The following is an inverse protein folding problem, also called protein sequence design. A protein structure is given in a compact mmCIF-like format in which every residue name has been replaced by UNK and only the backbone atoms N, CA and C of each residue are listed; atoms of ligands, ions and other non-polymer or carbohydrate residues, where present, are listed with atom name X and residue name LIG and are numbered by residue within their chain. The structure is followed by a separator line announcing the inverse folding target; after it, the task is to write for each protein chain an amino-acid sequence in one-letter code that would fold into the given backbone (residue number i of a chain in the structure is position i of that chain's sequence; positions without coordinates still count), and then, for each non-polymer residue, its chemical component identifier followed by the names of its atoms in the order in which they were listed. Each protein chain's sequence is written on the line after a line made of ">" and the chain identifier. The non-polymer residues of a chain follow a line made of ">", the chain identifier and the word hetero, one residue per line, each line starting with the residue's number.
data_IF_480681363507
#
_entry.id   IF_480681363507
#
_cell.length_a   1.000
_cell.length_b   1.000
_cell.length_c   1.000
_cell.angle_alpha   90.00
_cell.angle_beta   90.00
_cell.angle_gamma   90.00
#
_symmetry.space_group_name_H-M   'P 1'
#
loop_
_entity.id
_entity.type
_entity.pdbx_description
1 polymer ?
#
# COMPACT_ATOMS: atom_id res chain seq x y z
N UNK A 1 -10.72 -27.94 1.72
CA UNK A 1 -10.57 -26.65 0.90
C UNK A 1 -11.28 -25.84 0.70
N UNK A 2 -12.87 -25.92 1.10
CA UNK A 2 -13.49 -25.10 0.96
C UNK A 2 -13.66 -24.23 2.51
N UNK A 3 -12.85 -25.29 3.51
CA UNK A 3 -12.58 -24.54 4.80
C UNK A 3 -10.96 -23.85 4.86
N UNK A 4 -10.10 -24.22 4.26
CA UNK A 4 -8.61 -23.56 3.54
C UNK A 4 -9.08 -22.07 3.01
N UNK A 5 -9.76 -22.02 2.39
CA UNK A 5 -10.21 -20.40 1.78
C UNK A 5 -11.24 -19.91 2.93
N UNK A 6 -11.60 -20.11 3.53
CA UNK A 6 -12.43 -19.94 4.72
C UNK A 6 -11.16 -19.03 5.52
N UNK A 7 -10.41 -19.94 5.95
CA UNK A 7 -9.09 -19.95 6.89
C UNK A 7 -8.21 -18.78 6.52
N UNK A 8 -8.20 -19.00 4.99
CA UNK A 8 -7.12 -17.56 4.88
C UNK A 8 -7.86 -16.16 4.39
N UNK A 9 -9.07 -16.09 4.14
CA UNK A 9 -9.69 -15.16 3.76
C UNK A 9 -10.44 -14.51 5.55
N UNK A 10 -9.89 -15.32 6.63
CA UNK A 10 -10.15 -14.72 8.02
C UNK A 10 -8.84 -14.15 8.34
N UNK A 11 -7.52 -15.09 8.22
CA UNK A 11 -6.27 -14.52 8.26
C UNK A 11 -6.21 -13.13 7.94
N UNK A 12 -6.62 -13.27 6.54
CA UNK A 12 -6.13 -11.67 5.66
C UNK A 12 -7.38 -10.50 6.57
N UNK A 13 -8.42 -10.97 6.56
CA UNK A 13 -9.37 -9.73 7.46
C UNK A 13 -8.69 -9.31 8.48
N UNK A 14 -8.43 -10.54 9.52
CA UNK A 14 -7.79 -10.05 10.84
C UNK A 14 -6.39 -9.49 10.82
N UNK A 15 -5.14 -9.87 10.17
CA UNK A 15 -3.92 -9.59 9.79
C UNK A 15 -4.15 -7.93 9.30
N UNK A 16 -5.34 -7.50 8.32
CA UNK A 16 -5.53 -6.10 8.12
C UNK A 16 -6.14 -5.64 8.92
N UNK A 17 -7.07 -5.67 10.11
CA UNK A 17 -7.66 -5.44 10.92
C UNK A 17 -6.39 -5.05 12.32
N UNK A 18 -5.47 -5.85 12.37
CA UNK A 18 -4.87 -5.85 13.24
C UNK A 18 -3.80 -4.63 12.73
N UNK A 19 -3.20 -4.57 11.44
CA UNK A 19 -2.59 -3.50 11.19
C UNK A 19 -3.38 -2.29 11.07
N UNK A 20 -4.48 -2.16 10.95
CA UNK A 20 -5.14 -0.85 11.14
C UNK A 20 -5.38 0.06 12.20
N UNK A 21 -5.32 -1.35 13.18
CA UNK A 21 -5.73 -1.09 14.84
C UNK A 21 -4.42 -0.24 15.32
N UNK A 22 -3.61 -1.26 15.19
CA UNK A 22 -1.95 -0.98 15.28
C UNK A 22 -1.47 0.75 14.51
N UNK A 23 -2.23 0.84 13.50
CA UNK A 23 -1.57 2.28 12.65
C UNK A 23 -3.05 3.13 13.72
N UNK A 24 -3.86 3.13 13.94
CA UNK A 24 -4.80 4.49 14.46
C UNK A 24 -4.61 4.30 16.07
N UNK A 25 -3.82 3.49 16.68
CA UNK A 25 -3.82 3.49 17.82
C UNK A 25 -2.50 4.47 18.75
N UNK A 26 -1.31 4.55 17.50
CA UNK A 26 -0.81 5.49 17.58
C UNK A 26 0.84 3.97 17.66
N UNK A 27 0.68 2.90 17.34
CA UNK A 27 1.37 1.79 17.10
C UNK A 27 3.00 2.34 16.63
N UNK A 28 3.74 0.70 16.89
CA UNK A 28 4.93 0.66 15.87
C UNK A 28 4.65 0.62 14.05
N UNK A 29 5.02 1.75 13.40
CA UNK A 29 5.12 1.28 12.24
C UNK A 29 6.24 0.66 11.29
N UNK A 30 6.92 -0.31 11.69
CA UNK A 30 7.51 -1.19 11.45
C UNK A 30 6.62 -2.42 11.50
N UNK A 31 6.09 -2.39 12.78
CA UNK A 31 4.75 -3.25 13.21
C UNK A 31 3.83 -3.52 12.68
N UNK A 32 3.14 -2.42 12.26
CA UNK A 32 2.28 -1.91 10.80
C UNK A 32 2.54 -2.76 9.81
N UNK A 33 3.45 -2.54 9.07
CA UNK A 33 3.89 -2.64 8.00
C UNK A 33 4.25 -4.20 7.69
N UNK A 34 4.55 -4.72 8.90
CA UNK A 34 4.50 -6.34 8.81
C UNK A 34 3.49 -7.20 8.93
N UNK A 35 2.76 -6.97 9.64
CA UNK A 35 0.83 -7.00 9.68
C UNK A 35 0.46 -6.87 8.30
N UNK A 36 0.42 -5.66 7.51
CA UNK A 36 0.10 -5.75 6.37
C UNK A 36 0.44 -5.86 5.32
N UNK A 37 1.87 -6.34 5.59
CA UNK A 37 2.06 -7.72 4.45
C UNK A 37 1.92 -9.03 4.52
N UNK A 38 1.68 -9.31 5.64
CA UNK A 38 1.61 -10.79 5.94
C UNK A 38 0.34 -10.80 6.18
N UNK A 39 -0.93 -10.06 5.44
CA UNK A 39 -2.22 -10.45 5.68
C UNK A 39 -2.18 -9.96 4.01
N UNK A 40 -1.56 -9.71 2.89
CA UNK A 40 -1.38 -9.91 1.73
C UNK A 40 -0.98 -11.21 1.47
N UNK A 41 0.36 -11.82 1.95
CA UNK A 41 0.98 -13.00 1.95
C UNK A 41 -0.51 -14.28 2.39
N UNK A 42 -1.21 -14.00 2.96
CA UNK A 42 -2.65 -15.43 3.32
C UNK A 42 -3.52 -14.55 1.99
N UNK A 43 -4.02 -13.67 1.70
CA UNK A 43 -4.83 -13.81 0.52
C UNK A 43 -4.29 -14.68 -0.86
N UNK A 44 -2.80 -14.78 -1.03
CA UNK A 44 -2.13 -14.62 -2.14
C UNK A 44 -2.27 -17.00 -1.96
N UNK A 45 -2.23 -17.12 -0.78
CA UNK A 45 -2.02 -18.34 0.02
C UNK A 45 -3.57 -18.91 -0.58
N UNK A 46 -4.36 -18.03 -0.33
CA UNK A 46 -6.04 -18.70 -0.77
C UNK A 46 -6.06 -18.76 -1.89
N UNK A 47 -5.75 -17.70 -2.35
CA UNK A 47 -6.05 -17.93 -4.03
C UNK A 47 -5.23 -19.06 -5.00
N UNK A 48 -4.17 -19.52 -3.90
CA UNK A 48 -3.65 -20.46 -4.77
C UNK A 48 -3.96 -22.19 -4.11
N UNK A 49 -5.10 -21.79 -2.90
CA UNK A 49 -5.85 -22.98 -2.32
C UNK A 49 -6.51 -23.21 -3.12
N UNK A 50 -7.02 -22.10 -4.03
CA UNK A 50 -8.19 -22.47 -5.05
C UNK A 50 -8.27 -23.27 -6.10
N UNK A 51 -9.57 -23.83 -6.79
CA UNK A 51 -9.25 -24.90 -8.00
C UNK A 51 -9.03 -24.20 -9.44
N UNK A 52 -9.14 -22.76 -9.20
CA UNK A 52 -9.12 -21.92 -10.49
C UNK A 52 -7.74 -21.49 -11.00
N UNK A 53 -7.21 -22.02 -12.46
CA UNK A 53 -6.29 -21.44 -12.71
C UNK A 53 -6.30 -20.01 -12.84
N UNK A 54 -7.35 -19.07 -13.18
CA UNK A 54 -7.73 -17.81 -13.09
C UNK A 54 -6.91 -17.16 -11.75
N UNK A 55 -7.08 -17.83 -10.83
CA UNK A 55 -7.07 -17.49 -9.40
C UNK A 55 -5.31 -18.03 -8.98
N UNK A 56 -4.91 -18.79 -9.66
CA UNK A 56 -3.32 -18.86 -9.62
C UNK A 56 -2.55 -17.79 -10.26
N UNK A 57 -2.99 -17.43 -11.37
CA UNK A 57 -2.65 -16.86 -12.35
C UNK A 57 -2.61 -15.14 -11.22
N UNK A 58 -3.95 -14.65 -10.50
CA UNK A 58 -4.21 -13.71 -10.21
C UNK A 58 -3.33 -14.05 -9.03
N UNK A 59 -2.73 -14.85 -8.46
CA UNK A 59 -2.04 -14.52 -7.12
C UNK A 59 -0.69 -14.46 -7.45
N UNK A 60 -0.22 -15.15 -8.51
CA UNK A 60 1.24 -14.68 -8.90
C UNK A 60 1.21 -13.25 -9.55
N UNK A 61 -0.04 -12.44 -9.77
CA UNK A 61 0.18 -11.21 -10.10
C UNK A 61 0.00 -10.54 -9.04
N UNK A 62 -0.70 -10.64 -7.79
CA UNK A 62 -0.23 -10.19 -6.49
C UNK A 62 0.73 -10.15 -6.08
N UNK A 63 1.55 -11.25 -5.83
CA UNK A 63 2.86 -11.52 -5.66
C UNK A 63 4.11 -10.61 -6.40
N UNK A 64 3.74 -10.11 -7.44
CA UNK A 64 4.65 -9.43 -8.59
C UNK A 64 4.24 -7.84 -7.96
N UNK A 65 2.95 -7.83 -7.32
CA UNK A 65 2.27 -6.75 -7.14
C UNK A 65 3.10 -5.94 -5.68
N UNK A 66 3.06 -7.00 -4.68
CA UNK A 66 3.85 -6.98 -3.56
C UNK A 66 5.32 -6.64 -3.51
N UNK A 67 5.75 -7.39 -4.47
CA UNK A 67 7.63 -7.28 -4.57
C UNK A 67 8.09 -6.10 -5.10
N UNK A 68 6.76 -5.34 -5.59
CA UNK A 68 6.76 -3.75 -6.91
C UNK A 68 6.61 -2.66 -5.52
N UNK A 69 5.93 -2.89 -4.53
CA UNK A 69 5.87 -1.87 -3.53
C UNK A 69 6.25 -1.74 -2.42
N UNK A 70 6.30 -3.02 -1.66
CA UNK A 70 6.95 -2.92 -0.36
C UNK A 70 8.53 -2.36 -0.10
N UNK A 71 9.47 -2.60 -1.05
CA UNK A 71 10.73 -1.46 -0.66
C UNK A 71 9.98 -0.25 -0.29
N UNK A 72 9.04 0.28 -1.40
CA UNK A 72 8.91 2.03 -1.32
C UNK A 72 8.29 2.17 0.25
N UNK A 73 7.28 1.14 0.84
CA UNK A 73 6.64 1.34 2.15
C UNK A 73 7.81 1.44 3.04
N UNK A 74 8.88 0.65 3.16
CA UNK A 74 9.88 0.53 3.84
C UNK A 74 10.48 1.76 3.36
N UNK A 75 10.79 2.10 2.56
CA UNK A 75 11.84 3.73 2.66
C UNK A 75 10.84 4.82 3.25
N UNK A 76 9.56 4.57 3.21
CA UNK A 76 8.67 5.54 3.84
C UNK A 76 8.53 5.22 4.91
N UNK A 77 8.36 4.30 6.16
CA UNK A 77 9.09 4.26 7.30
C UNK A 77 10.21 4.63 7.55
N UNK A 78 11.22 4.79 6.99
CA UNK A 78 12.47 4.75 7.28
C UNK A 78 12.61 6.41 7.31
N UNK A 79 12.14 7.30 5.96
CA UNK A 79 12.13 8.43 5.68
C UNK A 79 11.64 8.95 7.03
N UNK A 80 10.18 8.87 7.33
CA UNK A 80 9.88 9.29 8.46
C UNK A 80 10.62 9.01 10.39
N UNK A 81 10.87 8.00 9.77
CA UNK A 81 12.00 7.90 11.46
C UNK A 81 13.35 8.81 11.03
N UNK A 82 13.67 8.84 10.18
CA UNK A 82 15.24 9.73 9.87
C UNK A 82 14.47 11.50 9.82
N UNK A 83 13.35 12.00 9.88
CA UNK A 83 12.52 13.30 10.19
C UNK A 83 12.21 13.16 11.72
N UNK A 84 11.59 12.13 12.58
CA UNK A 84 10.86 12.60 13.55
C UNK A 84 11.58 11.77 14.61
N UNK A 85 12.68 10.78 14.30
CA UNK A 85 13.28 9.99 15.12
C UNK A 85 12.60 9.16 15.99
N UNK A 86 11.75 8.61 15.64
CA UNK A 86 10.39 7.77 16.14
C UNK A 86 9.57 6.59 15.23
N UNK A 87 9.57 5.57 15.07
CA UNK A 87 8.87 5.03 14.31
C UNK A 87 7.51 4.75 14.73
N UNK A 88 7.21 5.44 15.92
CA UNK A 88 5.62 5.23 16.59
C UNK A 88 5.27 6.27 16.00
N UNK A 89 3.65 6.25 15.20
CA UNK A 89 2.45 6.85 14.58
C UNK A 89 2.65 7.96 15.20
N UNK A 90 2.28 7.71 16.65
CA UNK A 90 1.65 8.85 18.00
C UNK A 90 2.47 10.00 18.15
N UNK A 91 3.78 9.49 17.66
CA UNK A 91 4.91 10.68 17.52
C UNK A 91 5.40 11.31 16.90
N UNK A 92 4.80 10.93 15.52
CA UNK A 92 4.86 11.48 13.90
C UNK A 92 3.55 12.05 13.82
N UNK A 93 2.69 12.11 14.20
CA UNK A 93 1.63 12.65 14.42
C UNK A 93 1.64 14.55 15.57
N UNK A 94 2.89 13.46 16.23
CA UNK A 94 2.50 14.55 17.42
C UNK A 94 3.63 16.14 17.13
N UNK A 95 4.37 15.28 15.89
CA UNK A 95 5.19 16.33 15.89
C UNK A 95 5.15 17.43 14.67
N UNK A 96 5.27 18.68 15.29
CA UNK A 96 5.35 19.85 14.62
C UNK A 96 5.94 20.13 12.88
N UNK A 97 6.26 19.21 13.24
CA UNK A 97 7.33 18.74 11.56
C UNK A 97 6.76 18.81 10.86
N UNK A 98 7.11 19.36 9.27
CA UNK A 98 6.44 19.40 8.06
C UNK A 98 6.85 18.04 7.07
N UNK A 99 6.62 16.89 7.53
CA UNK A 99 7.36 15.98 7.42
C UNK A 99 7.17 15.81 5.69
N UNK A 100 6.59 16.28 4.68
CA UNK A 100 6.62 16.53 3.38
C UNK A 100 7.47 17.23 2.64
N UNK A 101 7.46 18.08 3.57
CA UNK A 101 9.16 19.26 2.80
C UNK A 101 10.39 18.56 2.96
N UNK A 102 10.62 17.16 3.75
CA UNK A 102 11.87 16.75 4.13
C UNK A 102 11.98 15.83 3.25
N UNK A 103 10.37 14.94 2.54
CA UNK A 103 10.49 13.56 2.56
C UNK A 103 9.67 13.75 0.52
N UNK A 104 9.82 15.08 -0.02
CA UNK A 104 8.75 15.40 -1.27
C UNK A 104 9.21 13.92 -2.37
N UNK A 105 10.23 13.46 -2.63
CA UNK A 105 10.46 12.11 -2.75
C UNK A 105 9.74 11.11 -3.21
N UNK A 106 9.72 10.90 -1.64
CA UNK A 106 9.84 9.72 -0.56
C UNK A 106 7.84 9.93 -1.03
N UNK A 107 7.07 11.17 -0.77
CA UNK A 107 5.85 11.42 -0.91
C UNK A 107 5.25 10.93 -2.43
N UNK A 108 6.16 11.36 -3.68
CA UNK A 108 6.17 11.07 -5.10
C UNK A 108 5.69 9.49 -4.97
N UNK A 109 6.81 8.76 -4.72
CA UNK A 109 6.97 7.61 -4.59
C UNK A 109 6.10 6.91 -3.61
N UNK A 110 5.61 7.14 -2.77
CA UNK A 110 4.40 6.76 -2.13
C UNK A 110 2.93 6.96 -3.01
N UNK A 111 3.21 7.91 -3.60
CA UNK A 111 1.33 7.81 -4.46
C UNK A 111 1.52 7.14 -5.81
N UNK A 112 2.85 6.53 -6.13
CA UNK A 112 2.50 5.79 -7.01
C UNK A 112 2.41 4.29 -6.88
N UNK A 113 2.96 3.81 -5.04
CA UNK A 113 2.31 2.45 -4.13
C UNK A 113 0.76 2.63 -4.20
N UNK A 114 0.08 3.97 -4.14
CA UNK A 114 -1.40 4.16 -3.78
C UNK A 114 -2.29 4.12 -4.90
N UNK A 115 -1.82 4.39 -6.01
CA UNK A 115 -2.23 3.84 -7.18
C UNK A 115 -1.74 2.11 -7.92
N UNK A 116 -0.91 1.68 -7.33
CA UNK A 116 -1.06 0.29 -7.30
C UNK A 116 -1.90 -0.76 -6.11
N UNK A 117 -1.98 0.04 -4.96
CA UNK A 117 -2.67 -0.85 -4.14
C UNK A 117 -3.73 -0.53 -4.34
N UNK A 118 -4.42 1.15 -4.21
CA UNK A 118 -6.01 0.91 -4.94
C UNK A 118 -6.56 0.32 -5.81
N UNK A 119 -5.40 -0.81 -6.46
CA UNK A 119 -5.91 -1.67 -7.54
C UNK A 119 -6.61 -0.75 -8.73
N UNK A 120 -6.07 0.17 -9.13
CA UNK A 120 -7.07 1.28 -10.04
C UNK A 120 -5.83 1.30 -11.12
N UNK A 121 -6.57 1.60 -12.46
CA UNK A 121 -5.85 1.87 -13.88
C UNK A 121 -4.99 2.44 -13.36
N UNK A 122 -3.39 2.04 -14.31
CA UNK A 122 -2.90 1.29 -14.99
C UNK A 122 -2.27 0.03 -14.22
N UNK A 123 -2.70 -0.27 -13.11
CA UNK A 123 -2.22 -1.47 -12.13
C UNK A 123 -2.88 -2.03 -11.64
N UNK A 124 -4.37 -2.54 -12.24
CA UNK A 124 -5.22 -3.66 -12.04
C UNK A 124 -4.85 -5.17 -11.94
N UNK A 125 -3.92 -5.33 -11.75
CA UNK A 125 -3.01 -6.49 -12.56
C UNK A 125 -3.80 -7.68 -11.59
N UNK A 126 -4.04 -7.67 -10.55
CA UNK A 126 -4.18 -9.08 -9.71
C UNK A 126 -5.89 -9.61 -9.60
N UNK A 127 -6.62 -8.31 -9.59
CA UNK A 127 -7.96 -8.58 -9.88
C UNK A 127 -8.63 -7.90 -11.01
N UNK A 128 -9.66 -8.30 -11.53
CA UNK A 128 -10.49 -7.48 -12.73
C UNK A 128 -11.87 -7.08 -12.26
N UNK A 129 -12.38 -6.13 -11.95
CA UNK A 129 -13.72 -5.32 -12.15
C UNK A 129 -14.51 -5.66 -12.97
N UNK A 130 -13.55 -6.17 -14.32
CA UNK A 130 -15.15 -6.06 -15.67
C UNK A 130 -14.77 -7.79 -16.03
N UNK A 131 -16.06 -8.07 -16.60
CA UNK A 131 -16.00 -9.67 -17.42
C UNK A 131 -15.21 -9.62 -18.25
N UNK A 132 -14.91 -8.73 -18.79
CA UNK A 132 -14.21 -8.92 -20.34
C UNK A 132 -12.59 -9.01 -20.02
N UNK A 133 -12.20 -8.67 -19.63
CA UNK A 133 -10.64 -9.10 -18.81
C UNK A 133 -9.79 -10.01 -19.03
N UNK A 134 -8.58 -10.42 -18.85
CA UNK A 134 -8.28 -12.21 -18.79
C UNK A 134 -8.02 -12.56 -17.88
N UNK A 135 -8.66 -12.25 -16.58
CA UNK A 135 -8.53 -12.99 -15.19
C UNK A 135 -9.72 -13.09 -14.67
N UNK A 136 -10.81 -12.65 -15.46
CA UNK A 136 -11.89 -12.98 -14.99
C UNK A 136 -12.07 -12.03 -13.65
N UNK A 137 -12.13 -12.83 -12.13
CA UNK A 137 -12.07 -12.05 -11.00
C UNK A 137 -10.59 -12.06 -10.69
N UNK A 138 -9.48 -12.61 -11.26
CA UNK A 138 -7.95 -12.95 -10.64
C UNK A 138 -8.29 -13.44 -9.15
N UNK A 139 -7.64 -13.18 -8.78
CA UNK A 139 -7.09 -13.45 -6.91
C UNK A 139 -8.05 -13.96 -6.35
N UNK A 140 -9.57 -13.55 -6.59
CA UNK A 140 -10.74 -13.89 -5.50
C UNK A 140 -11.90 -14.55 -6.62
N UNK A 141 -11.41 -15.22 -7.36
CA UNK A 141 -12.27 -15.81 -8.61
C UNK A 141 -13.25 -17.35 -7.81
N UNK A 142 -12.24 -17.66 -6.97
CA UNK A 142 -13.22 -18.73 -6.22
C UNK A 142 -13.94 -18.31 -4.90
N UNK A 143 -13.27 -16.87 -4.46
CA UNK A 143 -13.62 -16.55 -3.08
C UNK A 143 -15.37 -15.78 -3.90
N UNK A 144 -16.47 -16.71 -2.69
CA UNK A 144 -17.91 -16.36 -2.59
C UNK A 144 -18.41 -16.07 -1.29
N UNK A 145 -19.61 -15.63 -1.32
CA UNK A 145 -20.57 -15.56 -0.10
C UNK A 145 -19.78 -14.71 0.94
N UNK A 146 -19.79 -15.42 1.75
CA UNK A 146 -19.24 -14.72 3.25
C UNK A 146 -17.62 -14.57 3.52
N UNK A 147 -16.80 -15.32 2.58
CA UNK A 147 -15.36 -15.57 2.23
C UNK A 147 -15.21 -14.36 1.44
N UNK A 148 -15.63 -13.84 0.49
CA UNK A 148 -15.95 -12.83 -0.56
C UNK A 148 -15.82 -11.44 0.43
N UNK A 149 -16.72 -11.43 0.88
CA UNK A 149 -17.44 -10.46 1.96
C UNK A 149 -16.07 -10.59 3.25
N UNK A 150 -15.21 -11.20 3.49
CA UNK A 150 -14.46 -10.81 4.86
C UNK A 150 -12.96 -9.97 3.39
N UNK A 151 -13.28 -10.28 2.40
CA UNK A 151 -12.06 -9.86 1.88
C UNK A 151 -12.39 -8.40 0.79
N UNK A 152 -13.72 -7.82 0.86
CA UNK A 152 -14.32 -6.82 0.58
C UNK A 152 -13.62 -6.08 1.63
N UNK A 153 -14.46 -6.93 3.09
CA UNK A 153 -14.06 -5.73 4.49
C UNK A 153 -12.80 -5.37 4.91
N UNK A 154 -11.80 -6.42 4.21
CA UNK A 154 -10.12 -6.22 4.61
C UNK A 154 -9.72 -5.15 3.14
N UNK A 155 -10.21 -4.75 2.09
CA UNK A 155 -9.77 -3.93 1.08
C UNK A 155 -10.33 -2.75 2.17
N UNK A 156 -11.54 -2.31 2.67
CA UNK A 156 -11.95 -0.84 3.24
C UNK A 156 -10.83 -0.59 4.23
N UNK A 157 -10.25 -1.30 5.12
CA UNK A 157 -9.49 -1.55 6.30
C UNK A 157 -8.27 -0.87 5.18
N UNK A 158 -7.57 -1.42 4.22
CA UNK A 158 -6.60 -1.32 3.57
C UNK A 158 -6.48 0.28 2.86
N UNK A 159 -7.79 0.52 2.32
CA UNK A 159 -7.69 1.45 1.99
C UNK A 159 -7.60 2.64 2.71
N UNK A 160 -8.59 2.59 4.15
CA UNK A 160 -8.35 3.72 5.00
C UNK A 160 -6.81 3.73 5.68
N UNK A 161 -6.19 2.79 5.51
CA UNK A 161 -5.16 2.79 6.36
C UNK A 161 -3.56 3.28 4.99
N UNK A 162 -4.01 3.11 4.20
CA UNK A 162 -3.25 4.06 2.97
C UNK A 162 -3.58 5.16 2.85
N UNK A 163 -4.64 5.61 3.04
CA UNK A 163 -4.88 7.52 3.12
C UNK A 163 -4.09 7.57 4.68
N UNK A 164 -4.39 7.10 5.76
CA UNK A 164 -4.01 7.60 6.73
C UNK A 164 -2.45 7.85 6.65
N UNK A 165 -1.48 7.24 5.57
CA UNK A 165 -0.18 7.18 6.09
C UNK A 165 0.15 8.49 4.96
N UNK A 166 -0.79 9.02 3.79
CA UNK A 166 -0.93 10.33 3.27
C UNK A 166 -1.17 11.39 4.47
N UNK A 167 -1.89 10.75 5.49
CA UNK A 167 -2.53 11.78 6.34
C UNK A 167 -1.06 12.11 7.08
N UNK A 168 -0.02 11.06 7.78
CA UNK A 168 1.39 11.60 8.42
C UNK A 168 2.00 12.44 7.43
N UNK A 169 2.50 12.49 6.45
CA UNK A 169 3.07 13.07 5.70
C UNK A 169 2.52 14.68 5.91
N UNK A 170 1.34 14.98 6.25
CA UNK A 170 1.17 16.36 6.45
C UNK A 170 0.40 16.97 7.88
N UNK A 171 0.66 15.86 9.00
CA UNK A 171 0.41 15.77 10.06
C UNK A 171 0.25 17.02 11.07
N UNK A 172 1.03 18.02 10.78
CA UNK A 172 1.71 19.47 11.52
C UNK A 172 0.28 19.99 11.40
N UNK A 173 -0.63 19.95 10.26
CA UNK A 173 -1.26 20.52 9.72
C UNK A 173 -3.06 19.86 9.28
N UNK A 174 -3.72 19.31 10.49
CA UNK A 174 -4.81 18.21 9.99
C UNK A 174 -5.84 18.93 9.07
N UNK A 175 -5.97 20.54 8.67
CA UNK A 175 -7.11 20.77 7.43
C UNK A 175 -6.06 21.17 6.46
N UNK A 176 -4.37 20.41 6.28
CA UNK A 176 -3.81 20.36 5.14
C UNK A 176 -3.50 18.92 4.80
N UNK A 177 -3.67 17.92 5.84
CA UNK A 177 -4.00 16.67 5.59
C UNK A 177 -5.10 16.08 5.30
N UNK A 178 -5.96 16.51 5.50
CA UNK A 178 -7.29 16.25 5.23
C UNK A 178 -7.27 16.04 3.59
N UNK A 179 -6.91 18.14 3.47
CA UNK A 179 -6.90 18.11 1.88
C UNK A 179 -6.15 17.58 0.99
N UNK A 180 -5.14 17.02 1.44
CA UNK A 180 -3.89 16.22 0.89
C UNK A 180 -4.23 14.79 1.01
N UNK A 181 -5.27 14.55 1.47
CA UNK A 181 -6.01 12.89 1.31
C UNK A 181 -7.03 12.77 0.50
N UNK A 182 -8.11 14.00 0.22
CA UNK A 182 -8.70 14.67 -0.77
C UNK A 182 -7.86 14.68 -1.83
N UNK A 183 -7.23 15.31 -2.14
CA UNK A 183 -6.56 15.94 -3.38
C UNK A 183 -5.58 14.31 -3.97
N UNK A 184 -5.01 13.62 -3.16
CA UNK A 184 -4.84 12.03 -3.91
C UNK A 184 -5.44 11.48 -4.28
N UNK A 185 -6.79 11.17 -3.14
CA UNK A 185 -7.79 10.17 -3.86
C UNK A 185 -8.40 10.63 -5.39
N UNK A 186 -8.49 12.02 -5.33
CA UNK A 186 -9.00 12.65 -6.43
C UNK A 186 -8.20 12.56 -7.58
N UNK A 187 -6.31 12.35 -7.55
CA UNK A 187 -5.63 12.03 -8.55
C UNK A 187 -5.67 10.43 -8.77
N UNK A 188 -6.11 9.81 -7.91
CA UNK A 188 -6.13 8.58 -8.21
C UNK A 188 -7.08 8.04 -9.27
N UNK A 189 -8.64 8.76 -8.91
CA UNK A 189 -9.58 8.84 -9.63
C UNK A 189 -9.27 8.84 -10.71
N UNK A 190 -8.63 10.51 -11.66
CA UNK A 190 -8.50 11.13 -12.40
C UNK A 190 -7.51 9.93 -13.37
N UNK A 191 -6.64 9.53 -12.78
CA UNK A 191 -5.19 8.20 -13.12
C UNK A 191 -6.45 7.36 -13.74
N UNK A 192 -7.07 6.90 -12.93
CA UNK A 192 -7.72 5.17 -13.05
C UNK A 192 -8.69 5.60 -14.61
N UNK A 193 -9.01 6.87 -14.92
CA UNK A 193 -10.15 6.97 -15.75
C UNK A 193 -9.71 7.78 -17.11
N UNK A 194 -7.87 8.03 -16.73
CA UNK A 194 -7.27 8.77 -18.20
C UNK A 194 -6.32 7.45 -18.63
N UNK A 195 -5.80 6.70 -17.48
CA UNK A 195 -4.85 6.11 -18.30
C UNK A 195 -5.66 4.20 -18.95
N UNK A 196 -4.80 3.95 -19.90
CA UNK A 196 -4.84 2.35 -20.42
C UNK A 196 -4.54 1.43 -19.06
N UNK A 197 -4.76 0.12 -18.92
CA UNK A 197 -4.22 -0.94 -18.50
C UNK A 197 -2.67 -0.81 -18.62
N UNK A 198 -1.47 -0.74 -18.27
CA UNK A 198 -0.62 -1.45 -18.00
C UNK A 198 0.06 -2.58 -18.25
N UNK A 199 1.21 -3.14 -18.48
CA UNK A 199 1.87 -4.83 -18.84
C UNK A 199 2.22 -4.55 -17.08
N UNK A 200 2.45 -5.70 -16.35
CA UNK A 200 3.16 -6.38 -14.94
C UNK A 200 4.81 -5.93 -15.47
N UNK A 201 5.53 -5.75 -16.28
CA UNK A 201 6.61 -5.50 -16.78
C UNK A 201 6.56 -3.82 -16.46
N UNK A 202 5.68 -3.00 -16.62
CA UNK A 202 6.00 -1.72 -16.54
C UNK A 202 5.49 -1.41 -15.01
N UNK A 203 4.56 -1.85 -14.03
CA UNK A 203 4.44 -1.88 -13.15
C UNK A 203 5.48 -2.08 -12.02
N UNK A 204 6.22 -2.82 -12.39
CA UNK A 204 7.67 -3.26 -11.96
C UNK A 204 8.25 -2.34 -12.34
N UNK A 205 8.94 -1.66 -13.24
CA UNK A 205 10.12 -0.94 -13.53
C UNK A 205 9.28 0.59 -12.98
N UNK A 206 7.97 0.96 -13.79
CA UNK A 206 7.80 1.94 -12.68
C UNK A 206 7.93 1.96 -11.27
N UNK A 207 7.64 0.72 -10.38
CA UNK A 207 7.90 1.36 -9.06
C UNK A 207 9.39 1.32 -8.31
N UNK A 208 10.06 -0.06 -8.80
CA UNK A 208 11.39 0.39 -9.01
C UNK A 208 12.20 1.44 -9.39
N UNK A 209 12.11 2.02 -10.59
CA UNK A 209 13.04 3.38 -10.88
C UNK A 209 12.47 4.28 -10.67
N UNK A 210 10.98 4.88 -10.45
CA UNK A 210 10.77 5.96 -10.09
C UNK A 210 10.57 6.12 -8.27
N UNK A 211 9.96 5.07 -7.87
CA UNK A 211 9.39 5.06 -6.40
C UNK A 211 10.65 5.27 -5.97
N UNK A 212 11.83 3.68 -6.39
CA UNK A 212 12.83 3.16 -4.90
C UNK A 212 14.45 4.65 -5.69
N UNK A 213 14.38 4.77 -6.74
CA UNK A 213 15.22 5.92 -7.40
C UNK A 213 15.04 7.27 -6.25
N UNK A 214 13.87 7.84 -6.67
CA UNK A 214 13.34 8.98 -6.09
C UNK A 214 13.21 9.37 -4.54
N UNK A 215 12.77 7.44 -3.71
CA UNK A 215 12.87 7.82 -2.43
C UNK A 215 14.38 7.46 -1.91
N UNK A 216 14.88 6.49 -2.36
CA UNK A 216 16.69 6.60 -2.57
C UNK A 216 17.38 7.55 -2.12
N UNK A 217 17.45 8.27 -3.02
CA UNK A 217 17.78 9.73 -3.57
C UNK A 217 17.84 11.06 -2.64
N UNK A 218 16.35 10.76 -2.59
CA UNK A 218 15.61 11.82 -1.53
C UNK A 218 16.21 11.62 0.06
N UNK A 219 16.36 9.85 0.46
CA UNK A 219 17.00 9.73 1.97
C UNK A 219 18.52 9.86 1.87
N UNK A 220 18.95 9.41 1.01
CA UNK A 220 20.26 10.07 0.71
C UNK A 220 21.13 11.71 0.77
N UNK A 221 20.10 12.34 0.31
CA UNK A 221 20.09 13.81 0.19
C UNK A 221 20.15 14.18 1.29
N UNK A 222 18.67 13.84 2.42
CA UNK A 222 18.21 14.01 3.67
C UNK A 222 19.60 13.43 5.16
N UNK A 223 19.70 12.49 4.57
CA UNK A 223 21.05 11.93 5.43
C UNK A 223 22.65 13.15 5.20
N UNK A 224 22.56 12.87 3.84
CA UNK A 224 24.10 14.23 3.53
C UNK A 224 23.79 15.58 4.35
N UNK A 225 22.38 16.09 4.21
CA UNK A 225 22.59 17.55 5.11
C UNK A 225 22.12 17.53 6.61
N UNK A 226 21.57 16.29 7.02
CA UNK A 226 21.79 16.12 8.60
C UNK A 226 23.02 15.60 8.88
N UNK A 227 24.08 15.60 8.06
CA UNK A 227 25.53 15.31 8.60
C UNK A 227 26.87 16.13 8.54
N UNK A 228 26.11 17.38 7.75
CA UNK A 228 27.02 18.50 7.64
C UNK A 228 26.22 20.23 7.84
N UNK A 229 24.87 19.84 7.91
CA UNK A 229 24.20 20.84 8.30
C UNK A 229 23.85 21.38 9.90
N UNK A 230 23.93 19.65 10.64
CA UNK A 230 23.36 19.48 11.81
C UNK A 230 24.49 18.98 12.54
N UNK A 231 25.40 19.12 12.71
CA UNK A 231 26.54 18.25 14.09
C UNK A 231 26.28 17.90 14.98
#
# INVERSE_FOLDING_TARGET
>A
KVQELHEMGMEYLVFMAVSGALFFSGGDMLLVIFAFTLSHIFLVLGAYAAFSPYSHVGAERELIQIIAYEPMIIITAAGMYMVTKSFYVSDIVQSAVPVVLYLPGVFIGYLIVLTIKLRKSPFDLSTSHHAHQELVKGVTTDFAGPNLAKIEIAHWYEYVFLLGVVYLFFAFNPLLAIAAIVIAYFLEILIDNTTSRAKWQLTMRSAWLVAGTLGIINLGVLYYLRMVVVP
#
